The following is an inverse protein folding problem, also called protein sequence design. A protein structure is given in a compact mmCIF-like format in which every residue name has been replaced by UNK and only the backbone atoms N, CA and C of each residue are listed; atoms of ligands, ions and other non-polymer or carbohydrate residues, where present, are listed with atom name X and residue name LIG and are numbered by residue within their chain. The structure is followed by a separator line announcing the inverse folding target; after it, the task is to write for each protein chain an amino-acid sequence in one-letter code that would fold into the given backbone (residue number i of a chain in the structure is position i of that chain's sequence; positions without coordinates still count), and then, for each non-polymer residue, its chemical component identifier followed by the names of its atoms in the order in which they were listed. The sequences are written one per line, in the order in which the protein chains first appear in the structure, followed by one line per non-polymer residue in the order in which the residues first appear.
data_IF_450600297848
#
_entry.id   IF_450600297848
#
_cell.length_a   1.000
_cell.length_b   1.000
_cell.length_c   1.000
_cell.angle_alpha   90.00
_cell.angle_beta   90.00
_cell.angle_gamma   90.00
#
_symmetry.space_group_name_H-M   'P 1'
#
loop_
_entity.id
_entity.type
_entity.pdbx_description
1 polymer ?
#
# COMPACT_ATOMS: atom_id res chain seq x y z
N UNK A 1 -6.25 15.86 47.19
CA UNK A 1 -6.44 16.99 47.03
C UNK A 1 -7.32 17.86 46.57
N UNK A 2 -8.25 18.53 47.28
CA UNK A 2 -9.82 19.25 46.87
C UNK A 2 -9.51 20.61 46.18
N UNK A 3 -9.55 20.76 45.16
CA UNK A 3 -10.30 21.45 44.27
C UNK A 3 -11.61 22.46 44.30
N UNK A 4 -11.99 23.60 44.86
CA UNK A 4 -13.11 23.76 44.95
C UNK A 4 -13.32 24.88 43.90
N UNK A 5 -14.67 24.69 43.69
CA UNK A 5 -15.38 25.32 42.68
C UNK A 5 -15.32 27.11 42.57
N UNK A 6 -14.99 28.06 41.65
CA UNK A 6 -15.56 29.59 41.89
C UNK A 6 -16.13 29.75 40.62
N UNK A 7 -17.45 30.61 40.55
CA UNK A 7 -18.44 31.43 40.07
C UNK A 7 -17.80 32.40 39.81
N UNK A 8 -17.17 33.39 38.53
CA UNK A 8 -17.63 34.46 38.43
C UNK A 8 -18.73 34.65 36.77
N UNK A 9 -19.00 36.05 37.38
CA UNK A 9 -20.24 36.33 36.46
C UNK A 9 -19.72 37.35 36.17
N UNK A 10 -20.58 38.13 34.70
CA UNK A 10 -20.75 39.63 34.59
C UNK A 10 -19.31 40.04 33.33
N UNK A 11 -19.20 40.46 32.72
CA UNK A 11 -20.39 41.04 31.68
C UNK A 11 -20.46 41.86 30.28
N UNK A 12 -21.74 41.64 29.43
CA UNK A 12 -21.73 41.86 28.32
C UNK A 12 -21.31 43.35 27.83
N UNK A 13 -20.93 44.30 27.20
CA UNK A 13 -20.94 45.02 26.06
C UNK A 13 -20.82 45.07 24.75
N UNK A 14 -22.07 45.47 24.06
CA UNK A 14 -22.13 45.51 22.76
C UNK A 14 -21.47 46.93 22.23
N UNK A 15 -20.60 47.20 21.29
CA UNK A 15 -21.25 48.69 20.43
C UNK A 15 -21.06 48.44 19.17
N UNK A 16 -22.30 48.52 18.56
CA UNK A 16 -22.47 48.49 17.11
C UNK A 16 -22.18 50.32 16.79
N UNK A 17 -21.04 50.23 15.64
CA UNK A 17 -20.67 51.65 15.16
C UNK A 17 -20.98 51.89 13.75
N UNK A 18 -22.09 52.05 12.88
CA UNK A 18 -22.21 52.04 11.67
C UNK A 18 -21.88 53.25 11.09
N UNK A 19 -21.83 53.21 9.67
CA UNK A 19 -21.35 54.52 9.19
C UNK A 19 -19.99 55.18 8.77
N UNK A 20 -19.84 55.35 7.59
CA UNK A 20 -19.38 56.28 6.62
C UNK A 20 -19.12 55.59 5.16
N UNK A 21 -20.07 56.06 4.11
CA UNK A 21 -19.92 55.75 2.89
C UNK A 21 -18.85 56.83 2.28
N UNK A 22 -18.36 56.67 1.60
CA UNK A 22 -17.43 57.59 0.85
C UNK A 22 -17.09 56.83 -0.57
N UNK A 23 -18.45 57.11 -1.85
CA UNK A 23 -18.01 57.28 -2.87
C UNK A 23 -16.60 58.55 -3.51
N UNK A 24 -15.88 58.15 -4.24
CA UNK A 24 -14.97 58.60 -4.94
C UNK A 24 -14.52 58.27 -6.19
N UNK A 25 -14.77 59.07 -7.23
CA UNK A 25 -14.54 58.29 -8.32
C UNK A 25 -13.61 59.00 -9.03
N UNK A 26 -13.22 57.92 -10.01
CA UNK A 26 -11.98 58.25 -10.74
C UNK A 26 -12.43 57.14 -11.98
N UNK A 27 -12.50 57.76 -12.92
CA UNK A 27 -12.95 56.87 -14.44
C UNK A 27 -11.30 56.65 -14.78
N UNK A 28 -10.46 55.77 -14.72
CA UNK A 28 -9.77 55.45 -16.23
C UNK A 28 -10.11 53.97 -17.02
N UNK A 29 -10.32 54.17 -18.12
CA UNK A 29 -10.71 53.64 -19.32
C UNK A 29 -9.64 52.52 -19.22
N UNK A 30 -9.11 51.29 -19.09
CA UNK A 30 -8.67 50.35 -19.57
C UNK A 30 -9.10 49.43 -20.32
N UNK A 31 -9.45 49.37 -21.76
CA UNK A 31 -10.24 48.55 -22.36
C UNK A 31 -9.95 46.81 -22.04
N UNK A 32 -11.05 46.71 -21.54
CA UNK A 32 -11.67 45.38 -21.89
C UNK A 32 -11.17 44.44 -22.78
N UNK A 33 -10.46 43.75 -23.10
CA UNK A 33 -10.50 42.99 -23.99
C UNK A 33 -11.40 41.43 -23.54
N UNK A 34 -12.73 41.75 -23.89
CA UNK A 34 -13.35 40.57 -23.92
C UNK A 34 -13.16 39.32 -24.42
N UNK A 35 -11.80 38.75 -23.92
CA UNK A 35 -12.00 37.14 -24.55
C UNK A 35 -13.18 36.29 -24.09
N UNK A 36 -14.26 35.89 -24.60
CA UNK A 36 -15.23 35.26 -24.82
C UNK A 36 -15.12 33.90 -25.17
N UNK A 37 -14.24 33.50 -23.53
CA UNK A 37 -14.20 31.60 -24.45
C UNK A 37 -15.70 31.11 -24.52
N UNK A 38 -15.79 31.10 -25.98
CA UNK A 38 -16.88 30.16 -26.23
C UNK A 38 -16.14 28.44 -26.57
N UNK A 39 -15.72 27.68 -25.40
CA UNK A 39 -15.71 26.58 -25.57
C UNK A 39 -15.98 25.97 -24.14
N UNK A 40 -16.93 24.33 -24.02
CA UNK A 40 -16.54 23.99 -23.04
C UNK A 40 -15.19 23.64 -22.33
N UNK A 41 -15.09 23.76 -21.28
CA UNK A 41 -14.15 23.20 -20.33
C UNK A 41 -14.97 21.58 -20.06
N UNK A 42 -14.09 20.68 -20.81
CA UNK A 42 -14.09 19.94 -20.81
C UNK A 42 -13.09 18.78 -20.22
N UNK A 43 -12.79 19.07 -18.55
CA UNK A 43 -12.17 19.21 -17.64
C UNK A 43 -11.17 17.62 -17.81
N UNK A 44 -9.89 18.45 -17.81
CA UNK A 44 -8.44 18.02 -17.47
C UNK A 44 -8.32 18.97 -16.53
N UNK A 45 -8.26 19.79 -16.15
CA UNK A 45 -7.57 21.02 -15.52
C UNK A 45 -7.27 20.37 -13.68
N UNK A 46 -7.77 19.49 -13.70
CA UNK A 46 -7.42 18.99 -11.98
C UNK A 46 -6.47 18.63 -11.88
N UNK A 47 -6.15 17.66 -12.71
CA UNK A 47 -4.97 16.74 -12.85
C UNK A 47 -3.25 17.53 -11.97
N UNK A 48 -3.36 18.48 -12.99
CA UNK A 48 -1.67 19.00 -12.92
C UNK A 48 -1.77 20.21 -11.24
N UNK A 49 -2.60 20.17 -10.99
CA UNK A 49 -3.48 21.14 -9.51
C UNK A 49 -3.10 20.03 -8.72
N UNK A 50 -3.62 18.89 -8.33
CA UNK A 50 -3.08 17.77 -7.61
C UNK A 50 -1.88 17.23 -7.99
N UNK A 51 -1.32 17.24 -8.75
CA UNK A 51 0.22 16.69 -8.86
C UNK A 51 0.95 17.70 -8.56
N UNK A 52 1.10 18.56 -8.87
CA UNK A 52 1.41 19.94 -7.74
C UNK A 52 1.28 20.04 -6.10
N UNK A 53 0.38 19.47 -5.87
CA UNK A 53 -0.21 19.39 -4.24
C UNK A 53 0.90 17.89 -3.75
N UNK A 54 0.16 16.51 -4.78
CA UNK A 54 1.25 15.91 -3.95
C UNK A 54 2.80 16.18 -4.40
N UNK A 55 3.16 16.71 -5.16
CA UNK A 55 4.34 17.24 -4.83
C UNK A 55 5.08 18.08 -3.86
N UNK A 56 4.33 18.83 -3.73
CA UNK A 56 4.97 20.02 -2.31
C UNK A 56 4.67 19.57 -1.02
N UNK A 57 3.42 18.16 -0.99
CA UNK A 57 3.89 17.25 0.28
C UNK A 57 4.75 16.29 0.52
N UNK A 58 5.35 15.87 -0.96
CA UNK A 58 6.38 14.71 -1.06
C UNK A 58 7.03 16.05 -0.54
N UNK A 59 8.28 17.08 -1.40
CA UNK A 59 8.81 17.88 -0.71
C UNK A 59 8.99 18.43 0.63
N UNK A 60 7.92 18.52 1.78
CA UNK A 60 7.38 18.72 2.88
C UNK A 60 7.97 17.73 3.80
N UNK A 61 7.24 16.70 3.67
CA UNK A 61 7.56 15.27 4.34
C UNK A 61 9.04 15.03 4.26
N UNK A 62 9.81 15.17 3.33
CA UNK A 62 10.77 14.58 3.67
C UNK A 62 11.71 15.79 4.29
N UNK A 63 11.36 16.87 3.66
CA UNK A 63 12.10 17.92 4.64
C UNK A 63 12.08 17.92 6.36
N UNK A 64 11.00 17.15 6.50
CA UNK A 64 10.37 17.00 7.89
C UNK A 64 10.91 16.03 8.50
N UNK A 65 11.13 14.79 7.97
CA UNK A 65 11.97 13.69 8.30
C UNK A 65 13.62 13.94 8.37
N UNK A 66 14.06 15.00 7.37
CA UNK A 66 15.43 14.84 7.37
C UNK A 66 15.65 16.02 8.80
N UNK A 67 14.62 16.57 9.26
CA UNK A 67 14.72 17.52 10.36
C UNK A 67 14.60 16.93 11.59
N UNK A 68 14.03 15.94 11.42
CA UNK A 68 13.96 14.81 12.88
C UNK A 68 15.10 13.47 12.84
N UNK A 69 15.29 13.29 11.44
CA UNK A 69 16.69 12.36 12.15
C UNK A 69 15.88 11.43 11.36
N UNK A 70 15.06 10.93 11.00
CA UNK A 70 14.26 9.99 10.06
C UNK A 70 14.71 9.58 8.89
N UNK A 71 15.33 8.43 8.75
CA UNK A 71 15.26 7.78 7.90
C UNK A 71 14.28 6.98 6.38
N UNK A 72 13.33 7.76 6.04
CA UNK A 72 12.46 7.64 5.29
C UNK A 72 12.17 7.79 3.72
N UNK A 73 11.99 6.96 3.29
CA UNK A 73 12.37 7.45 1.47
C UNK A 73 10.91 7.08 1.06
N UNK A 74 9.94 8.40 0.41
CA UNK A 74 9.06 8.58 -0.07
C UNK A 74 8.86 8.07 -1.27
N UNK A 75 7.80 6.37 -1.80
CA UNK A 75 8.13 6.13 -3.15
C UNK A 75 6.65 6.28 -3.57
N UNK A 76 5.63 6.81 -2.55
CA UNK A 76 4.34 6.95 -3.63
C UNK A 76 3.43 7.87 -3.07
N UNK A 77 2.44 9.24 -3.36
CA UNK A 77 1.72 9.52 -2.50
C UNK A 77 0.70 9.52 -3.59
N UNK A 78 -0.59 9.30 -3.23
CA UNK A 78 -2.36 9.15 -3.11
C UNK A 78 -2.90 10.03 -2.28
N UNK A 79 -4.15 10.72 -3.27
CA UNK A 79 -5.12 10.94 -2.65
C UNK A 79 -5.70 10.27 -1.93
N UNK A 80 -6.68 10.28 -0.91
CA UNK A 80 -7.70 9.51 -0.33
C UNK A 80 -9.19 9.95 -0.06
N UNK A 81 -9.97 9.49 -0.54
CA UNK A 81 -11.33 10.18 -0.09
C UNK A 81 -11.74 11.12 0.78
N UNK A 82 -11.04 10.83 2.07
CA UNK A 82 -11.25 11.73 3.32
C UNK A 82 -10.05 13.29 2.57
N UNK A 83 -10.79 14.21 3.09
CA UNK A 83 -10.76 15.88 2.66
C UNK A 83 -9.10 15.94 3.49
N UNK A 84 -8.49 16.59 2.66
CA UNK A 84 -6.82 16.86 3.28
C UNK A 84 -5.82 15.89 3.65
N UNK A 85 -6.46 14.57 3.62
CA UNK A 85 -5.59 13.07 4.10
C UNK A 85 -5.59 12.14 2.73
N UNK A 86 -4.05 12.40 2.75
CA UNK A 86 -3.25 11.69 1.66
C UNK A 86 -2.55 10.10 2.17
N UNK A 87 -2.86 9.49 1.47
CA UNK A 87 -1.84 7.94 1.53
C UNK A 87 -0.53 7.94 1.18
N UNK A 88 0.11 7.27 1.69
CA UNK A 88 2.12 7.73 1.42
C UNK A 88 2.61 6.62 1.57
N UNK A 89 3.29 6.00 0.74
CA UNK A 89 3.96 4.73 0.72
C UNK A 89 5.35 4.83 1.17
N UNK A 90 5.98 4.39 1.45
CA UNK A 90 7.42 4.26 2.22
C UNK A 90 8.34 3.17 2.05
N UNK A 91 9.39 3.34 1.68
CA UNK A 91 10.30 2.15 1.08
C UNK A 91 10.79 1.31 2.32
N UNK A 92 10.25 0.14 2.61
CA UNK A 92 10.44 -1.05 3.61
C UNK A 92 9.75 -0.84 4.85
N UNK A 93 8.84 -0.10 4.68
CA UNK A 93 7.67 0.34 5.91
C UNK A 93 6.34 0.57 5.15
N UNK A 94 5.08 0.28 6.14
CA UNK A 94 3.81 -0.02 6.19
C UNK A 94 3.56 1.73 5.23
N UNK A 95 2.70 1.91 4.54
CA UNK A 95 1.91 3.04 4.26
C UNK A 95 1.40 3.50 5.35
N UNK A 96 1.53 4.82 5.35
CA UNK A 96 0.95 6.10 6.11
C UNK A 96 0.12 7.15 5.92
N UNK A 97 -1.25 7.80 6.86
CA UNK A 97 -1.80 8.82 6.28
C UNK A 97 -0.95 10.00 6.52
N UNK A 98 -1.33 10.93 5.75
CA UNK A 98 -0.57 12.20 6.10
C UNK A 98 -1.48 13.47 5.99
N UNK A 99 -1.33 14.18 6.52
CA UNK A 99 -2.07 15.75 6.31
C UNK A 99 -1.73 16.51 4.95
N UNK A 100 -2.25 17.26 4.40
CA UNK A 100 -2.32 18.06 3.16
C UNK A 100 -0.83 18.72 3.51
N UNK A 101 -0.31 19.69 5.07
CA UNK A 101 0.14 20.86 5.16
C UNK A 101 1.76 19.69 5.55
N UNK A 102 1.42 18.31 5.36
CA UNK A 102 2.82 17.36 6.12
C UNK A 102 3.26 17.17 7.47
N UNK A 103 2.50 18.21 8.62
CA UNK A 103 2.56 18.33 9.87
C UNK A 103 2.30 17.13 10.54
N UNK A 104 1.56 16.25 10.32
CA UNK A 104 0.48 15.30 10.97
C UNK A 104 0.96 14.04 10.17
N UNK A 105 1.07 12.66 10.94
CA UNK A 105 1.15 11.29 10.26
C UNK A 105 0.06 10.69 10.79
N UNK A 106 -0.52 9.74 10.31
CA UNK A 106 -0.99 9.12 11.26
C UNK A 106 -1.00 7.25 10.67
N UNK A 107 -0.64 6.30 11.34
CA UNK A 107 -0.46 4.93 10.90
C UNK A 107 -1.80 4.11 12.03
N UNK A 108 -1.89 3.54 10.60
CA UNK A 108 -3.19 2.11 11.01
C UNK A 108 -4.16 2.49 9.62
N UNK A 109 -5.29 2.08 9.73
CA UNK A 109 -5.87 2.03 8.97
C UNK A 109 -7.04 2.96 9.19
N UNK A 110 -7.15 3.41 8.14
CA UNK A 110 -9.06 4.59 8.11
C UNK A 110 -10.14 3.86 7.03
N UNK A 111 -10.68 3.30 8.02
CA UNK A 111 -12.07 2.62 7.74
C UNK A 111 -13.42 3.81 7.31
N UNK A 112 -14.07 3.74 6.41
CA UNK A 112 -15.39 4.57 5.96
C UNK A 112 -16.53 3.74 6.52
N UNK A 113 -17.52 4.91 7.08
CA UNK A 113 -18.17 3.76 7.70
C UNK A 113 -19.49 4.70 7.04
N UNK A 114 -20.70 3.98 7.01
CA UNK A 114 -21.89 4.06 6.57
C UNK A 114 -22.45 3.17 5.60
N UNK A 115 -21.89 2.19 5.14
CA UNK A 115 -22.06 1.09 4.09
C UNK A 115 -22.26 0.13 5.12
N UNK A 116 -23.28 -0.85 4.17
CA UNK A 116 -23.47 -2.20 5.12
C UNK A 116 -21.61 -3.27 5.46
N UNK A 117 -20.52 -3.21 4.87
CA UNK A 117 -19.88 -3.82 4.79
C UNK A 117 -18.52 -2.11 5.45
N UNK A 118 -17.59 -2.57 6.37
CA UNK A 118 -16.70 -1.90 6.21
C UNK A 118 -15.46 -1.67 5.21
N UNK A 119 -14.85 -0.24 5.05
CA UNK A 119 -14.07 0.11 3.61
C UNK A 119 -13.13 0.25 4.27
N UNK A 120 -11.94 0.13 4.33
CA UNK A 120 -10.72 0.40 3.89
C UNK A 120 -9.85 1.22 2.96
N UNK A 121 -10.04 2.40 3.50
CA UNK A 121 -9.55 3.84 2.49
C UNK A 121 -8.52 3.53 1.25
N UNK A 122 -7.12 2.78 2.50
CA UNK A 122 -6.19 2.67 2.08
C UNK A 122 -5.62 0.87 1.32
N UNK A 123 -7.00 -0.02 1.22
CA UNK A 123 -6.29 -0.61 0.74
C UNK A 123 -6.48 -0.87 -0.95
N UNK A 124 -7.21 -0.20 -1.30
CA UNK A 124 -7.49 0.03 -2.97
C UNK A 124 -6.71 0.47 -3.74
N UNK A 125 -5.76 1.70 -2.66
CA UNK A 125 -4.83 2.14 -2.78
C UNK A 125 -4.08 1.60 -3.27
N UNK A 126 -3.05 0.77 -2.16
CA UNK A 126 -2.40 -0.20 -1.68
C UNK A 126 -2.66 -1.33 -2.90
N UNK A 127 -3.40 -2.07 -3.23
CA UNK A 127 -3.54 -2.67 -4.15
C UNK A 127 -3.47 -2.37 -5.84
N UNK A 128 -3.57 -1.01 -5.68
CA UNK A 128 -3.16 -0.67 -6.81
C UNK A 128 -1.40 -0.45 -6.87
N UNK A 129 -0.67 -0.55 -5.91
CA UNK A 129 0.82 -0.18 -5.93
C UNK A 129 1.06 -1.74 -5.83
N UNK A 130 0.67 -2.84 -5.53
CA UNK A 130 1.01 -4.08 -5.66
C UNK A 130 0.66 -5.18 -6.74
N UNK A 131 -0.31 -4.19 -7.27
CA UNK A 131 -1.05 -4.91 -8.91
C UNK A 131 0.50 -4.59 -10.15
N UNK A 132 0.99 -3.36 -10.01
CA UNK A 132 1.64 -2.90 -10.63
C UNK A 132 3.20 -3.43 -10.48
N UNK A 133 3.21 -3.43 -9.16
CA UNK A 133 4.81 -4.49 -8.79
C UNK A 133 4.51 -6.00 -9.55
N UNK A 134 3.46 -6.52 -9.42
CA UNK A 134 3.51 -7.79 -9.70
C UNK A 134 3.62 -7.97 -11.00
N UNK A 135 2.90 -6.83 -11.90
CA UNK A 135 2.65 -7.25 -13.41
C UNK A 135 4.65 -7.20 -13.61
N UNK A 136 5.14 -6.26 -12.99
CA UNK A 136 6.23 -6.41 -13.06
C UNK A 136 7.76 -7.09 -12.88
N UNK A 137 7.27 -8.12 -12.20
CA UNK A 137 7.88 -9.40 -11.51
C UNK A 137 7.98 -10.42 -13.04
N UNK A 138 9.19 -10.90 -12.66
CA UNK A 138 9.98 -11.91 -14.41
C UNK A 138 9.48 -13.22 -13.59
N UNK A 139 8.80 -13.97 -14.91
CA UNK A 139 8.20 -15.74 -14.16
C UNK A 139 9.51 -16.09 -13.65
N UNK A 140 10.87 -16.38 -14.64
CA UNK A 140 11.53 -17.08 -14.25
C UNK A 140 12.47 -16.73 -12.39
N UNK A 141 11.87 -15.75 -12.02
CA UNK A 141 12.58 -15.15 -10.63
C UNK A 141 11.43 -16.21 -9.85
N UNK A 142 10.01 -16.45 -10.23
CA UNK A 142 9.43 -16.91 -8.88
C UNK A 142 9.18 -18.57 -9.34
N UNK A 143 8.54 -18.89 -8.03
CA UNK A 143 8.38 -20.87 -8.21
C UNK A 143 6.92 -20.66 -8.48
N UNK A 144 6.33 -20.93 -9.60
CA UNK A 144 4.96 -21.02 -10.10
C UNK A 144 4.43 -22.67 -9.82
N UNK A 145 3.70 -22.71 -9.20
CA UNK A 145 2.42 -23.78 -9.41
C UNK A 145 1.51 -23.90 -9.92
N UNK A 146 1.47 -24.06 -11.67
CA UNK A 146 0.35 -23.61 -12.42
C UNK A 146 -0.80 -24.05 -11.69
N UNK A 147 -1.78 -23.82 -12.43
CA UNK A 147 -3.39 -24.60 -12.17
C UNK A 147 -3.54 -25.50 -12.80
N UNK A 148 -4.40 -26.53 -12.53
CA UNK A 148 -4.60 -28.29 -13.86
C UNK A 148 -5.62 -27.73 -14.21
N UNK A 149 -5.12 -27.38 -15.51
CA UNK A 149 -6.22 -27.35 -16.42
C UNK A 149 -6.60 -25.57 -17.03
N UNK A 150 -7.67 -24.80 -16.69
CA UNK A 150 -7.52 -23.88 -16.99
C UNK A 150 -7.58 -23.06 -15.82
N UNK A 151 -6.68 -21.96 -16.00
CA UNK A 151 -6.38 -21.03 -14.94
C UNK A 151 -7.25 -19.42 -14.75
N UNK A 152 -7.78 -20.01 -13.92
CA UNK A 152 -9.18 -19.08 -13.06
C UNK A 152 -8.74 -17.79 -12.21
N UNK A 153 -7.79 -18.30 -11.52
CA UNK A 153 -6.91 -17.11 -10.68
C UNK A 153 -5.83 -17.41 -10.98
N UNK A 154 -5.20 -15.97 -10.54
CA UNK A 154 -3.13 -16.05 -10.27
C UNK A 154 -2.70 -15.52 -8.82
N UNK A 155 -2.35 -16.08 -7.85
CA UNK A 155 -1.91 -15.60 -6.72
C UNK A 155 -0.46 -15.52 -6.26
N UNK A 156 0.08 -14.19 -5.77
CA UNK A 156 1.35 -14.00 -5.77
C UNK A 156 1.53 -14.24 -3.52
N UNK A 157 2.22 -15.43 -3.71
CA UNK A 157 2.27 -15.96 -2.16
C UNK A 157 3.91 -15.52 -1.39
N UNK A 158 3.97 -14.34 -0.92
CA UNK A 158 4.96 -14.76 0.37
C UNK A 158 5.40 -15.57 0.64
N UNK A 159 6.81 -16.43 0.71
CA UNK A 159 6.59 -17.67 1.58
C UNK A 159 7.97 -17.97 2.24
N UNK A 160 7.98 -19.02 3.07
CA UNK A 160 9.18 -19.16 4.12
C UNK A 160 9.20 -20.56 4.19
N UNK A 161 10.23 -21.26 3.72
CA UNK A 161 10.22 -22.91 4.16
C UNK A 161 10.54 -23.10 5.61
N UNK A 162 10.68 -22.28 6.33
CA UNK A 162 10.72 -22.52 7.83
C UNK A 162 9.38 -21.71 8.32
N UNK A 163 8.03 -21.57 7.81
CA UNK A 163 7.04 -21.17 8.04
C UNK A 163 6.10 -22.06 8.16
N UNK A 164 5.65 -22.76 9.42
CA UNK A 164 4.82 -23.78 9.85
C UNK A 164 3.18 -23.78 8.65
N UNK A 165 2.51 -22.24 8.50
CA UNK A 165 1.97 -21.73 8.02
C UNK A 165 1.98 -22.11 6.39
N UNK A 166 3.44 -21.77 6.12
CA UNK A 166 3.53 -22.09 4.47
C UNK A 166 3.64 -23.53 4.08
N UNK A 167 4.09 -24.33 4.97
CA UNK A 167 4.00 -26.13 4.91
C UNK A 167 2.34 -26.07 4.85
N UNK A 168 1.59 -25.53 5.52
CA UNK A 168 0.26 -25.88 5.54
C UNK A 168 -0.27 -25.46 4.06
N UNK A 169 -0.10 -24.53 3.43
CA UNK A 169 -0.71 -24.07 2.33
C UNK A 169 0.00 -24.79 1.55
N UNK A 170 0.84 -25.18 1.41
CA UNK A 170 1.55 -26.00 0.09
C UNK A 170 1.10 -27.36 0.44
N UNK A 171 1.18 -27.79 1.44
CA UNK A 171 0.17 -29.12 1.34
C UNK A 171 -1.32 -29.22 0.84
N UNK A 172 -1.70 -28.17 0.51
CA UNK A 172 -3.12 -27.65 -0.64
C UNK A 172 -2.45 -27.82 -1.37
N UNK A 173 -1.38 -27.56 -1.89
CA UNK A 173 -1.24 -26.89 -3.32
C UNK A 173 -1.97 -27.74 -4.54
N UNK A 174 -2.16 -29.28 -4.43
CA UNK A 174 -2.65 -30.00 -5.50
C UNK A 174 -4.25 -29.56 -5.43
N UNK A 175 -4.57 -29.18 -4.26
CA UNK A 175 -5.90 -29.02 -4.23
C UNK A 175 -6.18 -27.15 -4.86
N UNK A 176 -5.74 -26.77 -4.88
CA UNK A 176 -5.70 -25.10 -5.05
C UNK A 176 -5.46 -25.23 -6.89
N UNK A 177 -4.34 -25.93 -7.18
CA UNK A 177 -4.34 -26.16 -8.98
C UNK A 177 -5.28 -26.80 -9.12
N UNK A 178 -6.04 -27.77 -8.34
CA UNK A 178 -7.44 -28.37 -8.95
C UNK A 178 -8.86 -27.52 -9.50
N UNK A 179 -8.36 -26.56 -8.67
CA UNK A 179 -9.74 -25.49 -8.72
C UNK A 179 -9.45 -24.51 -9.43
N UNK A 180 -8.11 -24.77 -10.11
CA UNK A 180 -7.80 -23.62 -11.86
C UNK A 180 -6.90 -22.61 -10.66
N UNK A 181 -6.51 -22.75 -9.72
CA UNK A 181 -5.67 -21.81 -9.04
C UNK A 181 -4.01 -21.66 -9.03
N UNK A 182 -3.48 -20.41 -10.10
CA UNK A 182 -2.09 -20.76 -10.12
C UNK A 182 -1.26 -20.23 -8.94
N UNK A 183 -0.56 -20.59 -8.06
CA UNK A 183 0.30 -20.20 -7.17
C UNK A 183 1.60 -19.56 -7.00
N UNK A 184 2.01 -17.98 -7.33
CA UNK A 184 3.25 -17.83 -7.67
C UNK A 184 3.85 -17.45 -6.58
N UNK A 185 4.93 -18.86 -6.35
CA UNK A 185 5.62 -18.30 -4.70
C UNK A 185 6.71 -17.28 -5.01
N UNK A 186 6.67 -15.74 -4.38
CA UNK A 186 8.05 -14.85 -3.91
C UNK A 186 8.87 -15.63 -2.46
N UNK A 187 10.10 -16.08 -2.64
CA UNK A 187 10.58 -16.04 -1.34
C UNK A 187 10.76 -14.93 -0.32
N UNK A 188 10.51 -14.74 0.71
CA UNK A 188 10.36 -13.93 1.85
C UNK A 188 10.67 -14.57 3.51
N UNK A 189 11.91 -14.79 3.51
CA UNK A 189 12.09 -15.42 4.48
C UNK A 189 11.55 -14.68 5.68
N UNK A 190 11.66 -15.17 7.06
CA UNK A 190 10.82 -14.03 8.24
C UNK A 190 11.99 -13.75 8.87
N UNK A 191 13.71 -14.36 8.67
CA UNK A 191 14.73 -13.69 8.95
C UNK A 191 15.66 -14.08 8.07
N UNK A 192 16.94 -12.98 8.98
CA UNK A 192 18.45 -13.11 7.74
C UNK A 192 18.63 -14.69 7.87
N UNK A 193 18.57 -15.40 8.99
CA UNK A 193 18.91 -16.57 9.42
C UNK A 193 18.49 -17.69 8.19
N UNK A 194 17.24 -17.65 7.41
CA UNK A 194 16.62 -18.38 6.37
C UNK A 194 16.72 -18.06 5.59
N UNK A 195 17.72 -16.85 4.88
CA UNK A 195 18.19 -16.68 3.65
C UNK A 195 18.54 -17.92 2.85
N UNK A 196 19.80 -18.49 3.87
CA UNK A 196 20.31 -19.21 2.64
C UNK A 196 19.36 -20.69 2.69
N UNK A 197 18.64 -21.57 3.39
CA UNK A 197 18.01 -22.23 2.59
C UNK A 197 17.25 -21.52 1.43
N UNK A 198 16.32 -20.24 1.60
CA UNK A 198 15.22 -19.99 0.31
C UNK A 198 16.35 -20.21 -0.61
N UNK A 199 17.60 -19.59 -0.81
CA UNK A 199 19.03 -19.29 -1.83
C UNK A 199 19.43 -20.66 -1.98
N UNK A 200 19.27 -21.53 -0.73
CA UNK A 200 19.95 -23.06 -1.71
C UNK A 200 18.33 -23.78 -3.04
N UNK A 201 17.10 -23.14 -2.11
CA UNK A 201 15.97 -24.04 -3.12
C UNK A 201 16.14 -23.16 -4.39
N UNK A 202 16.84 -21.59 -4.68
CA UNK A 202 16.31 -20.79 -5.86
C UNK A 202 17.47 -21.40 -6.73
N UNK A 203 18.44 -21.91 -6.26
CA UNK A 203 19.84 -22.07 -7.00
C UNK A 203 19.67 -23.82 -7.37
N UNK A 204 18.62 -24.51 -6.61
CA UNK A 204 18.61 -25.73 -7.36
C UNK A 204 18.30 -25.37 -8.86
N UNK A 205 18.64 -26.78 -9.29
CA UNK A 205 18.02 -27.36 -11.37
C UNK A 205 16.51 -27.40 -10.74
N UNK A 206 16.76 -28.11 -10.02
CA UNK A 206 14.78 -28.61 -9.60
C UNK A 206 14.30 -27.83 -8.28
N UNK A 207 13.63 -26.41 -8.75
CA UNK A 207 12.94 -25.81 -7.60
C UNK A 207 12.01 -25.97 -6.83
N UNK A 208 11.47 -26.88 -7.29
CA UNK A 208 10.02 -27.60 -6.89
C UNK A 208 10.65 -29.08 -6.52
N UNK A 209 11.72 -29.33 -6.54
CA UNK A 209 11.83 -30.44 -5.70
C UNK A 209 12.79 -29.95 -4.76
N UNK A 210 13.21 -29.00 -4.65
CA UNK A 210 14.24 -28.80 -3.43
C UNK A 210 13.42 -28.01 -2.62
N UNK A 211 12.02 -26.68 -3.03
CA UNK A 211 11.47 -26.04 -2.11
C UNK A 211 10.47 -27.12 -1.61
N UNK A 212 10.23 -28.92 -2.22
CA UNK A 212 9.09 -29.61 -1.28
C UNK A 212 9.66 -30.20 -0.27
N UNK A 213 11.30 -30.48 -0.53
CA UNK A 213 12.27 -31.03 0.64
C UNK A 213 12.39 -29.90 2.10
N UNK A 214 12.86 -28.71 1.53
CA UNK A 214 13.13 -27.84 2.14
C UNK A 214 11.79 -27.34 3.37
N UNK A 215 10.62 -27.36 2.70
CA UNK A 215 9.39 -26.65 3.63
C UNK A 215 9.01 -27.88 4.40
N UNK A 216 9.11 -29.55 4.12
CA UNK A 216 8.74 -30.48 4.47
C UNK A 216 9.95 -30.82 5.97
N UNK A 217 10.99 -29.60 6.20
CA UNK A 217 12.24 -29.95 7.12
C UNK A 217 13.56 -30.18 6.76
N UNK A 218 13.55 -30.98 5.37
CA UNK A 218 14.92 -31.74 4.76
C UNK A 218 15.91 -30.49 5.26
N UNK A 219 17.14 -30.79 5.22
CA UNK A 219 18.10 -29.82 5.10
C UNK A 219 18.54 -29.93 3.68
N UNK A 220 18.35 -28.88 2.57
CA UNK A 220 19.35 -28.58 0.99
C UNK A 220 20.84 -28.56 1.59
N UNK A 221 21.60 -29.20 0.24
CA UNK A 221 22.93 -28.46 0.15
C UNK A 221 23.32 -27.09 0.08
N UNK A 222 23.93 -26.96 0.31
CA UNK A 222 24.35 -25.11 0.11
C UNK A 222 24.51 -24.78 -0.88
N UNK A 223 23.85 -24.24 -1.72
CA UNK A 223 23.97 -23.22 -3.10
C UNK A 223 24.62 -22.10 -3.08
N UNK A 224 25.25 -21.72 -3.98
CA UNK A 224 25.56 -20.44 -4.72
C UNK A 224 25.48 -19.85 -5.68
N UNK A 225 24.57 -19.35 -5.96
CA UNK A 225 24.16 -18.93 -7.69
C UNK A 225 23.93 -17.42 -7.06
N UNK A 226 23.40 -16.09 -8.88
CA UNK A 226 22.39 -15.19 -8.53
C UNK A 226 21.49 -15.47 -8.72
N UNK A 227 20.72 -15.01 -7.20
CA UNK A 227 19.44 -15.43 -7.01
C UNK A 227 18.40 -14.35 -6.67
N UNK A 228 16.92 -14.33 -6.68
CA UNK A 228 16.00 -13.17 -6.63
C UNK A 228 16.03 -12.73 -5.09
N UNK A 229 16.56 -14.10 -4.50
CA UNK A 229 15.43 -14.20 -3.15
C UNK A 229 16.31 -12.40 -2.02
N UNK A 230 17.07 -11.96 -2.38
CA UNK A 230 17.29 -10.85 -1.60
C UNK A 230 16.43 -9.67 -1.94
N UNK A 231 16.13 -9.68 -3.26
CA UNK A 231 15.39 -8.67 -4.24
C UNK A 231 13.72 -8.69 -3.67
N UNK A 232 13.43 -10.21 -3.73
CA UNK A 232 12.02 -10.75 -3.20
C UNK A 232 11.83 -10.69 -1.44
N UNK A 233 13.10 -10.58 -0.99
CA UNK A 233 12.90 -9.91 0.75
C UNK A 233 12.62 -8.34 0.47
N UNK A 234 13.11 -7.80 0.05
CA UNK A 234 13.84 -6.11 0.21
C UNK A 234 11.73 -5.42 -0.47
N UNK A 235 11.41 -6.44 -1.49
CA UNK A 235 10.29 -6.64 -2.38
C UNK A 235 8.98 -6.38 -1.35
N UNK A 236 9.12 -7.31 -0.41
CA UNK A 236 8.11 -7.72 0.76
C UNK A 236 7.97 -6.91 1.81
N UNK A 237 9.10 -6.26 1.76
CA UNK A 237 9.41 -5.41 3.14
C UNK A 237 8.50 -3.77 2.47
N UNK A 238 9.08 -3.63 1.23
CA UNK A 238 8.37 -2.41 0.41
C UNK A 238 7.03 -2.25 0.28
N UNK A 239 6.00 -3.94 0.12
CA UNK A 239 4.75 -3.45 0.07
C UNK A 239 4.07 -4.19 1.47
N UNK A 240 5.12 -3.85 2.59
CA UNK A 240 4.23 -4.43 3.91
C UNK A 240 4.20 -5.66 4.32
N UNK A 241 4.74 -6.81 3.76
CA UNK A 241 4.96 -7.96 4.21
C UNK A 241 5.31 -7.92 5.61
N UNK A 242 4.79 -8.53 6.50
CA UNK A 242 4.86 -8.94 7.90
C UNK A 242 5.05 -10.20 8.34
N UNK A 243 4.64 -10.92 8.09
CA UNK A 243 4.14 -12.81 7.98
C UNK A 243 4.27 -13.67 6.94
N UNK A 244 4.41 -14.76 6.90
CA UNK A 244 4.25 -15.29 5.77
C UNK A 244 3.01 -16.72 6.46
N UNK A 245 2.55 -17.26 5.41
CA UNK A 245 2.40 -16.93 3.69
C UNK A 245 1.64 -15.85 3.79
N UNK A 246 2.17 -14.35 3.22
CA UNK A 246 1.14 -13.22 2.40
C UNK A 246 0.63 -13.62 1.05
N UNK A 247 -1.03 -13.77 1.13
CA UNK A 247 -1.49 -14.17 -0.05
C UNK A 247 -1.70 -12.53 -0.19
N UNK A 248 -1.57 -12.61 -1.86
CA UNK A 248 -2.14 -11.43 -2.62
C UNK A 248 -3.17 -11.91 -4.16
N UNK A 249 -3.76 -11.21 -4.66
CA UNK A 249 -4.80 -11.64 -5.66
C UNK A 249 -3.65 -10.61 -6.61
N UNK A 250 -3.93 -11.36 -7.89
CA UNK A 250 -3.27 -10.93 -9.54
C UNK A 250 -3.73 -9.39 -9.91
N UNK A 251 -4.68 -9.13 -8.81
CA UNK A 251 -5.13 -7.39 -9.21
C UNK A 251 -4.53 -7.08 -7.73
N UNK A 252 -3.20 -7.18 -6.86
CA UNK A 252 -2.28 -6.76 -5.62
C UNK A 252 -3.47 -6.77 -4.44
N UNK A 253 -5.13 -6.76 -4.60
CA UNK A 253 -5.69 -7.18 -2.94
C UNK A 253 -5.06 -7.97 -2.54
N UNK A 254 -4.63 -7.79 -0.76
CA UNK A 254 -4.34 -8.58 0.46
C UNK A 254 -5.52 -9.41 0.67
N UNK A 255 -4.99 -10.84 0.65
CA UNK A 255 -5.75 -11.98 0.38
C UNK A 255 -6.40 -12.30 2.09
N UNK A 256 -5.21 -11.97 3.04
CA UNK A 256 -4.70 -12.68 4.30
C UNK A 256 -3.30 -13.57 4.25
N UNK A 257 -3.13 -14.16 5.67
CA UNK A 257 -2.06 -15.24 5.78
C UNK A 257 -2.26 -16.44 5.33
N UNK A 258 -2.06 -17.52 5.55
CA UNK A 258 -3.40 -18.85 5.34
C UNK A 258 -4.51 -18.64 5.61
N UNK A 259 -5.06 -19.09 4.64
CA UNK A 259 -6.43 -19.69 3.97
C UNK A 259 -6.22 -20.77 3.64
N UNK A 260 -7.74 -21.31 3.92
CA UNK A 260 -8.15 -22.93 3.40
C UNK A 260 -8.37 -22.89 1.93
N UNK A 261 -8.50 -23.54 1.23
CA UNK A 261 -8.07 -23.53 -0.54
C UNK A 261 -10.17 -23.09 -0.77
N UNK A 262 -11.07 -23.62 0.40
CA UNK A 262 -12.46 -22.89 0.02
C UNK A 262 -12.25 -21.33 0.90
N UNK A 263 -11.63 -21.08 1.32
CA UNK A 263 -11.72 -19.61 2.15
C UNK A 263 -11.04 -18.71 0.79
N UNK A 264 -10.08 -19.32 0.66
CA UNK A 264 -9.40 -18.11 -0.94
C UNK A 264 -10.09 -18.34 -1.80
N UNK A 265 -11.08 -19.35 -2.17
CA UNK A 265 -11.58 -19.75 -3.55
C UNK A 265 -12.69 -18.61 -3.30
N UNK A 266 -13.34 -17.97 -1.99
CA UNK A 266 -14.33 -17.68 -1.86
C UNK A 266 -13.86 -16.35 -1.91
N UNK A 267 -12.89 -15.94 -1.38
CA UNK A 267 -11.85 -14.20 -1.13
C UNK A 267 -11.63 -13.92 -2.92
N UNK A 268 -11.31 -14.74 -3.77
CA UNK A 268 -11.05 -14.73 -5.18
C UNK A 268 -12.01 -14.45 -6.06
N UNK A 269 -13.08 -14.89 -5.21
CA UNK A 269 -14.52 -14.57 -5.97
C UNK A 269 -16.05 -13.39 -5.76
N UNK A 270 -15.45 -12.90 -5.04
CA UNK A 270 -15.96 -11.75 -4.10
C UNK A 270 -14.93 -9.99 -5.07
#
# INVERSE_FOLDING_TARGET
MTFTRAKIVMAMTLAAGLGLTACSSNNDEKKQTTLTASAPATGEASTLSERNAQQRLVKTLEQHFKTAGIQAKITEVKTTEVPNLYWVSLEGMSAVYATSDGKYIFQGDVIRLGDKQLHNVGESLQAGTNKQIFASLKEQDLLIYKAKGETKHIIYVFTDVSCPYCHKLHEHMDELNSQGIEVRYIAWPRGEQFIPAMESVWCSQDRHAAFDQAIAGAELPAASCKTPVREHYQLGLNIGVNGTPAIYSADGVYLGGYLSPSELLKRLNN
#
